data_IF_665906904749
#
_entry.id   IF_665906904749
#
_cell.length_a   1.000
_cell.length_b   1.000
_cell.length_c   1.000
_cell.angle_alpha   90.00
_cell.angle_beta   90.00
_cell.angle_gamma   90.00
#
_symmetry.space_group_name_H-M   'P 1'
#
loop_
_entity.id
_entity.type
_entity.pdbx_description
1 polymer ?
#
# COMPACT_ATOMS: atom_id res chain seq x y z
N UNK A 1 -33.90 23.90 -58.56
CA UNK A 1 -33.33 23.28 -57.31
C UNK A 1 -32.65 24.92 -56.94
N UNK A 2 -32.64 25.49 -55.64
CA UNK A 2 -32.00 25.70 -54.82
C UNK A 2 -30.82 26.00 -54.47
N UNK A 3 -30.42 26.90 -53.82
CA UNK A 3 -31.22 28.21 -52.67
C UNK A 3 -30.22 29.36 -52.72
N UNK A 4 -30.69 30.15 -52.69
CA UNK A 4 -30.47 31.64 -52.33
C UNK A 4 -29.33 31.60 -51.31
N UNK A 5 -27.89 32.58 -51.48
CA UNK A 5 -27.14 33.35 -50.32
C UNK A 5 -27.44 34.51 -49.78
N UNK A 6 -28.03 34.30 -49.03
CA UNK A 6 -28.68 35.47 -48.31
C UNK A 6 -27.19 36.38 -47.53
N UNK A 7 -26.71 37.32 -48.69
CA UNK A 7 -25.59 38.63 -47.79
C UNK A 7 -26.26 39.55 -46.43
N UNK A 8 -25.46 38.97 -45.19
CA UNK A 8 -26.63 39.67 -44.48
C UNK A 8 -24.95 40.65 -43.77
N UNK A 9 -25.55 42.20 -43.95
CA UNK A 9 -24.45 43.14 -43.60
C UNK A 9 -24.34 42.71 -41.95
N UNK A 10 -23.53 42.53 -41.13
CA UNK A 10 -23.73 42.78 -39.84
C UNK A 10 -21.72 42.28 -39.00
N UNK A 11 -21.30 43.21 -38.96
CA UNK A 11 -20.42 43.94 -38.68
C UNK A 11 -19.02 42.46 -38.49
N UNK A 12 -18.22 43.14 -39.06
CA UNK A 12 -16.62 42.96 -38.60
C UNK A 12 -16.22 42.81 -37.34
N UNK A 13 -16.04 41.80 -36.68
CA UNK A 13 -15.65 41.89 -35.32
C UNK A 13 -14.58 40.74 -35.12
N UNK A 14 -13.41 41.13 -35.48
CA UNK A 14 -12.60 40.05 -35.15
C UNK A 14 -11.90 39.43 -34.09
N UNK A 15 -12.81 38.48 -33.89
CA UNK A 15 -12.38 37.97 -32.09
C UNK A 15 -11.52 37.14 -32.12
N UNK A 16 -9.85 38.43 -32.49
CA UNK A 16 -8.66 37.86 -31.64
C UNK A 16 -8.73 36.63 -30.94
N UNK A 17 -8.97 35.80 -30.33
CA UNK A 17 -8.29 35.03 -29.54
C UNK A 17 -7.29 34.66 -29.43
N UNK A 18 -6.23 36.01 -29.00
CA UNK A 18 -4.98 35.43 -28.45
C UNK A 18 -5.47 35.48 -26.85
N UNK A 19 -5.57 34.32 -26.28
CA UNK A 19 -5.45 34.00 -25.22
C UNK A 19 -4.25 33.78 -25.10
N UNK A 20 -3.27 35.10 -24.20
CA UNK A 20 -2.19 34.83 -24.04
C UNK A 20 -2.43 33.93 -22.53
N UNK A 21 -2.29 32.44 -22.92
CA UNK A 21 -2.08 31.67 -21.39
C UNK A 21 -0.78 32.47 -21.12
N UNK A 22 -1.02 32.89 -19.80
CA UNK A 22 -0.25 33.78 -18.64
C UNK A 22 0.08 32.29 -17.75
N UNK A 23 1.19 31.91 -18.35
CA UNK A 23 1.81 31.24 -17.27
C UNK A 23 1.90 31.45 -15.79
N UNK A 24 1.35 30.93 -14.79
CA UNK A 24 1.49 31.70 -13.33
C UNK A 24 2.73 31.92 -12.85
N UNK A 25 3.20 33.23 -12.67
CA UNK A 25 4.31 33.47 -12.06
C UNK A 25 5.06 32.21 -11.38
N UNK A 26 6.35 31.70 -11.36
CA UNK A 26 6.94 30.50 -10.78
C UNK A 26 6.91 31.35 -9.52
N UNK A 27 7.01 30.49 -8.89
CA UNK A 27 6.31 30.82 -7.08
C UNK A 27 8.27 31.13 -6.55
N UNK A 28 7.94 32.01 -5.90
CA UNK A 28 9.46 32.20 -5.03
C UNK A 28 9.93 31.04 -4.38
N UNK A 29 11.34 31.10 -4.52
CA UNK A 29 12.23 29.97 -3.87
C UNK A 29 11.65 29.29 -2.66
N UNK A 30 11.72 30.58 -1.78
CA UNK A 30 10.37 30.28 -0.24
C UNK A 30 9.39 29.72 -0.09
N UNK A 31 8.73 29.93 -1.29
CA UNK A 31 7.40 29.03 -1.16
C UNK A 31 7.56 28.06 -1.76
N UNK A 32 7.78 27.67 -2.77
CA UNK A 32 8.03 26.04 -3.24
C UNK A 32 8.97 25.26 -1.83
N UNK A 33 9.88 25.29 -1.52
CA UNK A 33 10.76 25.21 0.09
C UNK A 33 9.94 24.74 0.85
N UNK A 34 8.61 26.03 1.28
CA UNK A 34 7.76 25.83 2.39
C UNK A 34 6.70 24.30 1.59
N UNK A 35 6.19 24.79 0.70
CA UNK A 35 5.49 23.64 -0.10
C UNK A 35 6.62 22.27 0.14
N UNK A 36 7.98 21.67 -0.63
CA UNK A 36 8.87 21.17 -0.34
C UNK A 36 8.46 20.19 0.99
N UNK A 37 8.90 21.30 2.07
CA UNK A 37 9.23 20.64 3.77
C UNK A 37 7.61 20.12 3.91
N UNK A 38 6.68 20.43 3.82
CA UNK A 38 5.32 20.21 3.91
C UNK A 38 5.18 18.81 3.31
N UNK A 39 4.99 18.89 2.02
CA UNK A 39 5.00 17.60 1.14
C UNK A 39 5.53 16.72 1.89
N UNK A 40 6.81 16.37 2.57
CA UNK A 40 8.12 15.91 3.34
C UNK A 40 6.96 15.37 4.36
N UNK A 41 6.51 16.32 5.10
CA UNK A 41 5.80 15.99 6.39
C UNK A 41 4.97 15.12 6.55
N UNK A 42 4.14 15.18 5.37
CA UNK A 42 2.60 14.75 5.34
C UNK A 42 3.16 13.29 4.99
N UNK A 43 4.37 12.92 4.00
CA UNK A 43 4.55 11.61 3.83
C UNK A 43 5.29 10.94 4.77
N UNK A 44 6.07 11.39 5.60
CA UNK A 44 6.79 10.95 6.30
C UNK A 44 5.15 10.71 7.86
N UNK A 45 4.51 11.13 8.10
CA UNK A 45 3.51 11.42 8.87
C UNK A 45 2.46 9.62 8.37
N UNK A 46 2.48 10.03 6.62
CA UNK A 46 1.48 8.63 5.78
C UNK A 46 2.58 6.90 6.31
N UNK A 47 3.87 7.35 6.17
CA UNK A 47 4.96 5.90 6.21
C UNK A 47 4.74 5.92 7.34
N UNK A 48 4.78 6.79 8.90
CA UNK A 48 4.51 6.27 10.13
C UNK A 48 3.13 5.76 10.05
N UNK A 49 1.96 5.65 9.68
CA UNK A 49 0.88 5.65 9.83
C UNK A 49 0.99 4.08 8.99
N UNK A 50 1.14 4.40 7.92
CA UNK A 50 1.39 2.79 7.26
C UNK A 50 2.05 1.44 8.36
N UNK A 51 3.25 2.29 8.68
CA UNK A 51 3.85 1.12 9.93
C UNK A 51 3.09 0.75 10.58
N UNK A 52 2.33 1.53 11.77
CA UNK A 52 1.54 0.93 12.53
C UNK A 52 0.27 -0.17 12.09
N UNK A 53 0.19 0.30 10.76
CA UNK A 53 -1.24 -0.48 10.17
C UNK A 53 -0.50 -2.11 10.10
N UNK A 54 0.59 -1.87 9.73
CA UNK A 54 1.13 -3.03 9.28
C UNK A 54 1.67 -4.12 10.00
N UNK A 55 1.95 -3.29 11.37
CA UNK A 55 1.95 -4.55 13.00
C UNK A 55 0.67 -4.49 13.46
N UNK A 56 -0.57 -4.14 13.30
CA UNK A 56 -1.90 -4.63 13.48
C UNK A 56 -2.21 -5.16 12.46
N UNK A 57 -1.51 -5.37 10.96
CA UNK A 57 -2.28 -6.46 10.39
C UNK A 57 -1.55 -7.64 10.32
N UNK A 58 0.01 -7.57 10.78
CA UNK A 58 0.70 -9.06 10.76
C UNK A 58 -0.03 -9.38 12.61
N UNK A 59 -0.53 -8.48 13.58
CA UNK A 59 -1.09 -9.27 14.70
C UNK A 59 -2.67 -9.83 14.47
N UNK A 60 -3.38 -9.36 13.84
CA UNK A 60 -4.80 -9.88 13.59
C UNK A 60 -4.28 -11.22 12.87
N UNK A 61 -3.14 -11.12 11.74
CA UNK A 61 -3.01 -12.43 11.14
C UNK A 61 -2.44 -13.55 12.02
N UNK A 62 -1.71 -13.34 13.28
CA UNK A 62 -1.03 -14.57 13.87
C UNK A 62 -2.22 -14.73 14.88
N UNK A 63 -3.34 -14.04 15.13
CA UNK A 63 -4.30 -14.38 16.15
C UNK A 63 -5.35 -15.25 14.92
N UNK A 64 -5.37 -15.24 13.87
CA UNK A 64 -6.24 -16.52 12.95
C UNK A 64 -5.64 -17.43 13.26
N UNK A 65 -3.83 -18.05 13.50
CA UNK A 65 -3.34 -19.07 13.57
C UNK A 65 -2.96 -19.40 14.79
N UNK A 66 -2.96 -18.77 15.80
CA UNK A 66 -2.38 -18.86 17.16
C UNK A 66 -3.20 -20.36 17.73
N UNK A 67 -4.27 -20.68 17.55
CA UNK A 67 -4.85 -21.62 17.65
C UNK A 67 -4.16 -22.89 16.36
N UNK A 68 -4.17 -23.65 17.14
CA UNK A 68 -3.25 -24.90 15.82
C UNK A 68 -4.46 -25.34 14.83
N UNK A 69 -5.64 -25.63 16.00
CA UNK A 69 -6.41 -26.08 14.98
C UNK A 69 -7.16 -25.72 13.69
N UNK A 70 -7.25 -23.96 13.86
CA UNK A 70 -7.31 -23.19 13.00
C UNK A 70 -6.01 -23.10 12.13
N UNK A 71 -4.37 -23.47 12.07
CA UNK A 71 -3.44 -23.85 11.11
C UNK A 71 -3.92 -24.98 9.95
N UNK A 72 -3.27 -24.60 9.24
CA UNK A 72 -2.79 -25.90 8.12
C UNK A 72 -1.73 -25.71 6.90
N UNK A 73 -1.01 -26.64 6.96
CA UNK A 73 -0.32 -26.90 5.71
C UNK A 73 -0.36 -26.58 4.50
N UNK A 74 0.11 -26.14 3.18
CA UNK A 74 -0.07 -27.06 1.68
C UNK A 74 -0.96 -26.28 1.60
N UNK A 75 -1.64 -25.52 1.65
CA UNK A 75 -3.45 -24.63 1.68
C UNK A 75 -3.59 -23.15 1.85
N UNK A 76 -3.65 -22.71 1.27
CA UNK A 76 -4.36 -21.23 1.70
C UNK A 76 -5.56 -20.95 2.61
N UNK A 77 -6.57 -22.00 2.55
CA UNK A 77 -7.47 -21.95 3.03
C UNK A 77 -8.27 -23.34 3.00
N UNK A 78 -8.60 -23.67 4.33
CA UNK A 78 -9.83 -25.42 4.47
C UNK A 78 -10.25 -25.42 5.52
N UNK A 79 -11.59 -25.74 5.21
CA UNK A 79 -12.45 -25.70 6.44
C UNK A 79 -12.39 -25.04 7.28
N UNK A 80 -11.99 -23.79 7.01
CA UNK A 80 -11.74 -22.32 8.16
C UNK A 80 -10.31 -22.81 8.84
N UNK A 81 -9.93 -23.14 8.40
CA UNK A 81 -8.03 -23.45 8.34
C UNK A 81 -7.32 -22.63 7.27
N UNK A 82 -6.48 -21.74 7.88
CA UNK A 82 -5.25 -21.07 7.41
C UNK A 82 -4.16 -21.32 7.34
N UNK A 83 -3.01 -21.39 6.07
CA UNK A 83 -1.85 -21.11 6.02
C UNK A 83 -1.15 -20.00 6.68
N UNK A 84 -0.37 -19.74 6.75
CA UNK A 84 0.70 -18.22 7.13
C UNK A 84 0.22 -17.22 6.11
N UNK A 85 0.14 -17.78 4.70
CA UNK A 85 -0.24 -16.51 3.77
C UNK A 85 -1.81 -16.47 3.86
N UNK A 86 -2.62 -17.61 3.99
CA UNK A 86 -3.86 -17.25 3.85
C UNK A 86 -4.30 -16.66 5.03
N UNK A 87 -3.67 -16.51 6.52
CA UNK A 87 -4.15 -15.42 7.35
C UNK A 87 -3.85 -14.26 6.92
N UNK A 88 -2.64 -13.53 6.26
CA UNK A 88 -2.05 -12.64 5.83
C UNK A 88 -3.67 -12.45 4.90
N UNK A 89 -3.67 -13.16 3.72
CA UNK A 89 -4.18 -12.31 3.11
C UNK A 89 -6.00 -12.01 3.45
N UNK A 90 -6.25 -12.88 4.61
CA UNK A 90 -7.79 -12.72 5.41
C UNK A 90 -7.31 -11.49 6.22
N UNK A 91 -6.20 -11.22 7.03
CA UNK A 91 -5.90 -10.03 7.76
C UNK A 91 -5.84 -8.44 6.64
N UNK A 92 -5.52 -8.88 5.56
CA UNK A 92 -5.10 -7.93 4.42
C UNK A 92 -6.32 -6.94 4.04
N UNK A 93 -7.39 -7.95 4.22
CA UNK A 93 -8.21 -6.95 3.42
C UNK A 93 -9.03 -5.76 3.21
N UNK A 94 -8.59 -5.40 4.60
CA UNK A 94 -9.06 -4.04 4.71
C UNK A 94 -7.63 -3.12 4.92
N UNK A 95 -6.83 -3.56 4.59
CA UNK A 95 -5.71 -2.37 4.54
C UNK A 95 -5.04 -2.34 3.14
N UNK A 96 -4.26 -1.08 2.98
CA UNK A 96 -4.00 -0.45 1.48
C UNK A 96 -2.90 -1.50 1.29
N UNK A 97 -3.00 -1.27 -0.06
CA UNK A 97 -1.53 -1.95 -0.99
C UNK A 97 0.00 -1.87 -0.07
N UNK A 98 0.16 -1.02 0.41
CA UNK A 98 1.47 -0.44 0.67
C UNK A 98 1.58 -1.62 2.07
N UNK A 99 0.65 -1.08 3.15
CA UNK A 99 -0.06 -2.02 4.18
C UNK A 99 0.57 -3.34 4.07
N UNK A 100 -0.11 -3.91 3.49
CA UNK A 100 -0.07 -5.65 2.91
C UNK A 100 1.20 -5.87 2.31
N UNK A 101 2.02 -5.23 1.39
CA UNK A 101 3.03 -5.55 0.81
C UNK A 101 4.62 -5.30 1.78
N UNK A 102 4.29 -4.10 2.82
CA UNK A 102 5.22 -4.11 3.69
C UNK A 102 5.37 -5.80 5.30
N UNK A 103 3.86 -5.77 5.78
CA UNK A 103 3.38 -7.12 6.43
C UNK A 103 4.26 -8.35 5.87
N UNK A 104 3.42 -8.52 4.46
CA UNK A 104 4.25 -9.67 3.72
C UNK A 104 5.65 -9.86 3.75
N UNK A 105 6.37 -8.76 3.84
CA UNK A 105 7.49 -8.65 2.88
C UNK A 105 8.21 -8.99 4.57
N UNK A 106 8.12 -8.16 5.74
CA UNK A 106 8.66 -8.80 6.79
C UNK A 106 8.82 -9.93 7.19
N UNK A 107 7.31 -10.95 7.32
CA UNK A 107 7.69 -11.89 7.30
C UNK A 107 8.23 -12.97 6.21
N UNK A 108 8.49 -12.39 4.85
CA UNK A 108 9.21 -13.30 3.63
C UNK A 108 10.80 -13.03 4.92
N UNK A 109 11.05 -11.98 5.15
CA UNK A 109 12.73 -11.63 5.55
C UNK A 109 13.01 -12.96 7.04
N UNK A 110 11.90 -13.16 7.92
CA UNK A 110 12.09 -14.03 8.66
C UNK A 110 11.77 -15.33 7.70
N UNK A 111 11.42 -15.35 6.94
CA UNK A 111 11.26 -16.67 6.31
C UNK A 111 12.73 -17.23 5.46
N UNK A 112 13.12 -15.77 5.02
CA UNK A 112 14.77 -16.32 4.68
C UNK A 112 15.86 -16.02 5.64
N UNK A 113 15.69 -15.46 6.25
CA UNK A 113 16.48 -15.80 7.88
C UNK A 113 16.57 -17.53 8.32
N UNK A 114 15.09 -17.79 8.18
CA UNK A 114 15.14 -19.25 8.84
C UNK A 114 15.68 -20.40 7.42
N UNK A 115 16.19 -19.92 6.33
CA UNK A 115 16.65 -20.39 5.14
C UNK A 115 15.30 -21.08 4.32
N UNK A 116 13.88 -20.28 4.23
CA UNK A 116 12.69 -21.02 3.44
C UNK A 116 13.39 -19.71 2.11
N UNK A 117 12.62 -19.60 1.20
CA UNK A 117 12.14 -19.21 -0.13
C UNK A 117 11.09 -17.99 -0.69
N UNK A 118 10.39 -18.81 0.51
CA UNK A 118 8.74 -18.29 0.45
C UNK A 118 8.21 -18.36 2.13
N UNK A 119 7.23 -17.76 2.17
CA UNK A 119 6.16 -17.58 3.55
C UNK A 119 5.65 -19.25 3.63
N UNK A 120 4.91 -19.68 2.31
CA UNK A 120 4.36 -21.07 2.14
C UNK A 120 5.59 -21.82 2.34
N UNK A 121 6.51 -22.21 1.76
CA UNK A 121 7.88 -22.62 1.92
C UNK A 121 8.00 -22.91 3.73
N UNK A 122 8.29 -21.77 4.17
CA UNK A 122 8.20 -21.74 5.71
C UNK A 122 6.94 -22.36 6.22
N UNK A 123 5.62 -22.20 5.69
CA UNK A 123 4.81 -22.76 6.73
C UNK A 123 4.70 -24.33 6.73
N UNK A 124 5.33 -25.02 5.81
CA UNK A 124 4.99 -26.34 4.79
C UNK A 124 6.16 -27.37 5.61
N UNK A 125 7.06 -26.36 6.39
CA UNK A 125 8.67 -27.53 6.61
C UNK A 125 8.75 -27.03 8.22
N UNK A 126 8.09 -25.93 8.66
CA UNK A 126 8.28 -25.36 10.41
C UNK A 126 6.98 -26.18 10.85
N UNK A 127 6.73 -25.90 12.16
CA UNK A 127 5.54 -26.45 13.24
C UNK A 127 4.94 -25.29 13.31
N UNK A 128 4.16 -25.73 13.68
CA UNK A 128 2.65 -24.38 14.08
C UNK A 128 3.15 -23.15 14.82
N UNK A 129 4.18 -23.81 16.44
CA UNK A 129 4.79 -22.97 17.29
C UNK A 129 5.50 -21.97 16.26
N UNK A 130 6.45 -22.54 15.82
CA UNK A 130 7.67 -22.23 14.61
C UNK A 130 6.88 -20.74 13.89
N UNK A 131 6.30 -20.86 13.31
CA UNK A 131 4.84 -20.16 12.36
C UNK A 131 4.70 -18.82 13.39
N UNK A 132 4.07 -19.79 14.23
CA UNK A 132 3.93 -18.24 15.26
C UNK A 132 4.90 -17.35 15.57
N UNK A 133 6.27 -17.73 16.39
CA UNK A 133 7.07 -17.19 16.40
C UNK A 133 8.09 -16.39 15.50
N UNK A 134 7.65 -16.88 14.00
CA UNK A 134 7.87 -15.86 12.78
C UNK A 134 7.06 -14.97 13.14
N UNK A 135 5.78 -15.18 12.95
CA UNK A 135 5.21 -13.86 12.92
C UNK A 135 5.70 -12.91 14.20
N UNK A 136 5.20 -13.28 15.67
CA UNK A 136 6.31 -12.47 16.54
C UNK A 136 7.39 -11.69 15.88
N UNK A 137 8.31 -12.54 15.33
CA UNK A 137 9.49 -12.08 15.02
C UNK A 137 9.65 -10.79 14.10
N UNK A 138 8.70 -10.93 12.98
CA UNK A 138 8.03 -10.29 11.61
C UNK A 138 7.63 -8.84 12.41
N UNK A 139 6.36 -9.34 13.61
CA UNK A 139 6.07 -7.72 14.19
C UNK A 139 6.91 -7.16 14.88
N UNK A 140 8.18 -7.62 15.53
CA UNK A 140 9.42 -6.73 16.20
C UNK A 140 10.16 -6.60 14.81
N UNK A 141 10.60 -7.15 13.76
CA UNK A 141 11.65 -6.24 12.94
C UNK A 141 10.77 -5.03 12.62
N UNK A 142 9.33 -4.87 12.52
CA UNK A 142 8.80 -3.46 11.97
C UNK A 142 8.96 -2.77 13.41
N UNK A 143 8.22 -3.18 14.76
CA UNK A 143 8.72 -2.08 15.66
C UNK A 143 10.16 -1.43 16.32
N UNK A 144 11.01 -2.47 15.69
CA UNK A 144 12.49 -1.80 15.83
C UNK A 144 13.01 -0.91 14.28
N UNK A 145 12.16 -0.84 13.47
CA UNK A 145 12.08 0.30 12.13
C UNK A 145 11.28 1.59 12.49
N UNK A 146 11.05 1.27 13.82
CA UNK A 146 9.86 3.01 13.76
C UNK A 146 10.81 3.40 15.44
N UNK A 147 11.72 2.47 16.05
CA UNK A 147 12.65 3.27 17.00
C UNK A 147 13.54 3.81 16.54
#
# INVERSE_FOLDING_TARGET
MSVRERRMPFDAVGFSSEAKVQNPPAPSSRLRALWQAFQRGVRRASDRGDLVASIAMLEEARTLIEDEDRWIQGRYLKNGRRCAMGALQEAGRHYRRGVRRDAVTELLKVARIRGHHSIESMNDNISHREVVVAFDTAIAGIVARRA
#
